data_IF_097171999097
#
_entry.id   IF_097171999097
#
_cell.length_a   1.000
_cell.length_b   1.000
_cell.length_c   1.000
_cell.angle_alpha   90.00
_cell.angle_beta   90.00
_cell.angle_gamma   90.00
#
_symmetry.space_group_name_H-M   'P 1'
#
loop_
_entity.id
_entity.type
_entity.pdbx_description
1 polymer ?
#
# COMPACT_ATOMS: atom_id res chain seq x y z
N UNK A 1 -40.29 23.06 -45.47
CA UNK A 1 -40.98 22.11 -44.86
C UNK A 1 -39.57 20.98 -44.39
N UNK A 2 -40.36 20.35 -43.42
CA UNK A 2 -39.27 18.95 -43.38
C UNK A 2 -37.89 18.75 -43.46
N UNK A 3 -36.47 19.23 -41.77
CA UNK A 3 -36.39 18.13 -41.04
C UNK A 3 -35.64 17.15 -40.91
N UNK A 4 -34.37 16.96 -40.98
CA UNK A 4 -33.47 15.63 -40.82
C UNK A 4 -32.09 16.28 -39.69
N UNK A 5 -32.70 16.74 -38.47
CA UNK A 5 -32.07 15.62 -37.43
C UNK A 5 -30.47 15.58 -37.36
N UNK A 6 -29.39 16.15 -36.21
CA UNK A 6 -28.72 16.10 -35.68
C UNK A 6 -28.10 14.91 -35.63
N UNK A 7 -26.73 15.00 -35.55
CA UNK A 7 -25.85 13.28 -35.72
C UNK A 7 -24.14 14.07 -35.57
N UNK A 8 -24.06 14.48 -34.32
CA UNK A 8 -22.60 14.92 -33.76
C UNK A 8 -22.02 13.34 -33.52
N UNK A 9 -21.05 12.77 -34.25
CA UNK A 9 -20.32 11.53 -33.55
C UNK A 9 -19.43 12.15 -32.25
N UNK A 10 -19.40 11.60 -31.49
CA UNK A 10 -18.09 11.67 -30.54
C UNK A 10 -17.00 11.25 -30.45
N UNK A 11 -16.74 12.01 -31.14
CA UNK A 11 -14.88 11.99 -30.77
C UNK A 11 -14.39 10.70 -29.36
N UNK A 12 -14.12 9.56 -30.12
CA UNK A 12 -13.31 8.84 -28.83
C UNK A 12 -11.99 9.06 -28.46
N UNK A 13 -11.82 10.02 -27.84
CA UNK A 13 -10.58 9.76 -27.19
C UNK A 13 -9.93 8.44 -26.53
N UNK A 14 -9.05 7.99 -26.84
CA UNK A 14 -8.86 6.74 -26.26
C UNK A 14 -7.73 7.43 -25.23
N UNK A 15 -8.80 7.64 -23.51
CA UNK A 15 -7.37 7.81 -22.69
C UNK A 15 -6.72 6.65 -22.23
N UNK A 16 -5.82 6.50 -22.48
CA UNK A 16 -4.50 6.00 -21.54
C UNK A 16 -4.91 5.17 -20.53
N UNK A 17 -5.05 4.30 -20.04
CA UNK A 17 -5.11 3.26 -18.65
C UNK A 17 -4.34 3.83 -17.44
N UNK A 18 -4.38 4.43 -17.00
CA UNK A 18 -3.59 5.32 -15.93
C UNK A 18 -2.44 4.53 -15.32
N UNK A 19 -1.32 4.59 -15.62
CA UNK A 19 -0.17 4.25 -15.44
C UNK A 19 -0.17 5.46 -13.41
N UNK A 20 -0.38 4.27 -12.99
CA UNK A 20 -0.31 5.13 -11.32
C UNK A 20 1.22 5.33 -11.12
N UNK A 21 1.83 6.61 -11.82
CA UNK A 21 3.55 7.04 -11.15
C UNK A 21 3.17 7.63 -9.80
N UNK A 22 4.09 6.67 -9.61
CA UNK A 22 4.03 7.04 -7.69
C UNK A 22 4.92 7.30 -7.30
N UNK A 23 5.55 8.37 -8.09
CA UNK A 23 7.09 9.71 -8.63
C UNK A 23 5.71 10.80 -7.75
N UNK A 24 6.36 10.86 -6.70
CA UNK A 24 6.07 12.44 -5.97
C UNK A 24 4.61 12.46 -4.63
N UNK A 25 5.09 11.25 -3.52
CA UNK A 25 4.33 11.91 -2.52
C UNK A 25 5.21 11.88 -1.19
N UNK A 26 6.35 12.50 -1.16
CA UNK A 26 7.49 12.75 0.16
C UNK A 26 6.26 13.66 1.09
N UNK A 27 5.61 14.58 0.94
CA UNK A 27 4.88 15.77 1.60
C UNK A 27 3.46 14.96 2.33
N UNK A 28 2.91 13.73 1.71
CA UNK A 28 1.94 12.71 2.38
C UNK A 28 2.23 12.20 3.86
N UNK A 29 3.79 11.60 3.53
CA UNK A 29 3.89 10.78 5.01
C UNK A 29 3.82 11.91 6.15
N UNK A 30 3.84 12.56 6.69
CA UNK A 30 3.86 13.47 7.25
C UNK A 30 2.04 14.50 7.46
N UNK A 31 1.63 14.26 6.33
CA UNK A 31 0.27 15.11 6.65
C UNK A 31 -0.64 14.68 7.63
N UNK A 32 -0.92 13.17 7.42
CA UNK A 32 -1.59 12.27 8.11
C UNK A 32 -1.42 12.42 9.78
N UNK A 33 -0.21 11.93 10.27
CA UNK A 33 0.13 12.23 11.79
C UNK A 33 0.10 13.41 11.70
N UNK A 34 0.56 14.19 11.37
CA UNK A 34 0.69 16.29 11.88
C UNK A 34 -0.76 16.33 11.82
N UNK A 35 -1.96 15.71 11.71
CA UNK A 35 -3.18 16.06 12.56
C UNK A 35 -3.41 15.71 13.31
N UNK A 36 -3.07 14.99 14.31
CA UNK A 36 -3.43 14.49 15.94
C UNK A 36 -1.76 14.28 16.50
N UNK A 37 -1.01 13.90 15.86
CA UNK A 37 0.11 14.27 17.02
C UNK A 37 0.99 15.19 16.96
N UNK A 38 0.57 16.18 18.43
CA UNK A 38 1.13 17.79 18.55
C UNK A 38 2.71 17.06 18.86
N UNK A 39 2.70 16.26 19.49
CA UNK A 39 4.30 16.03 20.38
C UNK A 39 5.16 15.82 19.28
N UNK A 40 5.94 16.23 18.85
CA UNK A 40 7.39 16.21 17.56
C UNK A 40 8.70 16.15 17.79
N UNK A 41 8.38 15.92 19.16
CA UNK A 41 9.86 15.23 19.88
C UNK A 41 10.27 13.96 20.01
N UNK A 42 9.20 13.43 19.47
CA UNK A 42 9.41 11.50 19.07
C UNK A 42 9.23 11.25 18.36
N UNK A 43 9.97 10.68 17.04
CA UNK A 43 9.27 10.49 16.12
C UNK A 43 7.72 8.96 15.69
N UNK A 44 7.24 10.01 15.01
CA UNK A 44 5.74 9.21 14.62
C UNK A 44 5.88 7.58 14.17
N UNK A 45 4.70 6.70 14.47
CA UNK A 45 4.60 5.64 14.46
C UNK A 45 5.01 4.97 13.01
N UNK A 46 4.72 6.25 12.00
CA UNK A 46 4.85 5.70 10.53
C UNK A 46 6.31 6.00 10.15
N UNK A 47 7.72 6.88 10.95
CA UNK A 47 8.49 6.49 10.58
C UNK A 47 9.20 5.41 11.63
N UNK A 48 8.33 5.06 12.74
CA UNK A 48 8.62 3.86 13.43
C UNK A 48 8.83 2.59 12.66
N UNK A 49 7.58 2.40 12.02
CA UNK A 49 7.73 1.04 11.35
C UNK A 49 8.07 1.65 10.26
N UNK A 50 8.79 2.27 9.18
CA UNK A 50 9.42 2.73 8.30
C UNK A 50 10.97 1.99 8.27
N UNK A 51 11.62 2.52 9.76
CA UNK A 51 12.43 2.01 10.41
C UNK A 51 13.07 0.31 10.34
N UNK A 52 11.80 -0.78 10.45
CA UNK A 52 12.14 -2.00 10.72
C UNK A 52 11.92 -2.81 9.18
N UNK A 53 13.25 -3.15 8.68
CA UNK A 53 13.48 -4.12 7.76
C UNK A 53 12.38 -5.09 7.35
N UNK A 54 12.11 -5.04 6.16
CA UNK A 54 11.88 -6.37 5.89
C UNK A 54 11.81 -7.50 6.04
N UNK A 55 10.84 -8.12 6.74
CA UNK A 55 11.30 -9.67 6.48
C UNK A 55 11.21 -10.63 5.86
N UNK A 56 12.50 -11.40 5.60
CA UNK A 56 12.64 -12.65 4.51
C UNK A 56 11.88 -13.60 5.27
N UNK A 57 11.28 -14.69 4.11
CA UNK A 57 10.25 -16.01 4.63
C UNK A 57 10.44 -16.66 3.40
N UNK A 58 11.04 -18.17 3.32
CA UNK A 58 10.82 -18.98 2.35
C UNK A 58 9.45 -19.48 1.63
N UNK A 59 8.43 -18.89 2.41
CA UNK A 59 6.78 -18.91 2.05
C UNK A 59 6.60 -18.30 0.77
N UNK A 60 5.80 -18.49 0.01
CA UNK A 60 5.27 -17.64 -0.60
C UNK A 60 3.62 -17.16 0.04
N UNK A 61 3.13 -17.50 0.78
CA UNK A 61 2.29 -16.88 2.00
C UNK A 61 3.13 -16.95 3.41
N UNK A 62 2.62 -16.05 3.81
CA UNK A 62 2.88 -15.74 5.28
C UNK A 62 1.38 -15.50 6.00
N UNK A 63 1.87 -15.71 7.55
CA UNK A 63 0.57 -15.69 8.58
C UNK A 63 1.25 -14.82 9.19
N UNK A 64 0.48 -13.23 9.39
CA UNK A 64 0.96 -12.40 10.37
C UNK A 64 0.28 -12.20 11.62
N UNK A 65 0.51 -12.67 12.65
CA UNK A 65 -0.24 -12.66 13.72
C UNK A 65 0.19 -10.89 14.80
N UNK A 66 0.49 -10.35 14.33
CA UNK A 66 0.78 -9.11 14.57
C UNK A 66 2.07 -9.24 16.00
N UNK A 67 1.51 -10.47 17.13
CA UNK A 67 2.81 -10.83 18.16
C UNK A 67 2.98 -12.21 18.17
N UNK A 68 3.92 -12.27 19.15
CA UNK A 68 4.31 -13.90 19.22
C UNK A 68 3.02 -14.46 19.95
N UNK A 69 2.09 -13.82 21.22
CA UNK A 69 0.98 -14.27 21.31
C UNK A 69 -0.11 -13.99 20.04
N UNK A 70 -0.97 -14.81 19.60
CA UNK A 70 -1.83 -14.72 19.04
C UNK A 70 -3.20 -13.72 19.53
N UNK A 71 -3.35 -13.74 21.20
CA UNK A 71 -4.01 -13.23 21.71
C UNK A 71 -4.36 -11.41 21.90
N UNK A 72 -2.63 -11.14 21.65
CA UNK A 72 -2.39 -9.50 21.87
C UNK A 72 -2.02 -8.96 20.40
N UNK A 73 -2.14 -9.85 19.33
CA UNK A 73 -1.75 -9.22 18.22
C UNK A 73 -3.17 -8.72 17.06
N UNK A 74 -2.96 -8.69 16.10
CA UNK A 74 -4.37 -8.60 15.45
C UNK A 74 -5.15 -9.78 14.57
N UNK A 75 -5.64 -9.98 13.97
CA UNK A 75 -6.62 -11.09 13.32
C UNK A 75 -5.27 -11.42 12.26
N UNK A 76 -5.56 -12.87 12.03
CA UNK A 76 -4.51 -13.68 11.54
C UNK A 76 -4.98 -13.09 9.98
N UNK A 77 -3.65 -12.28 9.38
CA UNK A 77 -3.58 -11.79 7.94
C UNK A 77 -2.81 -12.82 7.50
N UNK A 78 -3.06 -13.78 6.42
CA UNK A 78 -2.44 -14.04 5.15
C UNK A 78 -2.36 -13.66 3.50
N UNK A 79 -1.10 -13.19 3.96
CA UNK A 79 -0.47 -11.99 2.91
C UNK A 79 0.55 -13.20 1.53
N UNK A 80 0.38 -12.69 0.29
CA UNK A 80 0.82 -13.66 -0.75
C UNK A 80 1.95 -12.70 -1.29
N UNK A 81 3.51 -13.17 -0.88
CA UNK A 81 4.63 -12.75 -1.82
C UNK A 81 4.88 -12.85 -3.16
N UNK A 82 4.01 -13.22 -3.92
CA UNK A 82 4.55 -13.58 -5.34
C UNK A 82 4.86 -12.42 -6.27
N UNK A 83 5.01 -11.33 -5.85
CA UNK A 83 5.27 -10.37 -6.09
C UNK A 83 6.78 -9.71 -5.24
N UNK A 84 7.93 -9.21 -6.14
CA UNK A 84 9.12 -8.41 -5.95
C UNK A 84 8.83 -7.75 -5.02
N UNK A 85 7.85 -6.61 -4.75
CA UNK A 85 7.79 -5.87 -3.91
C UNK A 85 7.58 -6.14 -2.73
N UNK A 86 8.36 -5.61 -1.59
CA UNK A 86 7.56 -6.16 -0.30
C UNK A 86 6.13 -5.86 -0.03
N UNK A 87 5.53 -7.17 0.37
CA UNK A 87 4.35 -6.82 0.86
C UNK A 87 3.95 -6.48 2.14
N UNK A 88 3.23 -5.74 2.45
CA UNK A 88 3.18 -5.30 4.01
C UNK A 88 1.54 -5.38 4.92
N UNK A 89 1.46 -6.13 5.83
CA UNK A 89 0.72 -5.78 6.57
C UNK A 89 -0.25 -5.05 7.05
N UNK A 90 -1.54 -5.12 6.60
CA UNK A 90 -2.22 -3.85 6.64
C UNK A 90 -2.80 -3.72 8.23
N UNK A 91 -2.37 -4.27 9.39
CA UNK A 91 -2.75 -4.01 10.62
C UNK A 91 -1.75 -3.37 11.47
N UNK A 92 -0.20 -4.37 11.59
CA UNK A 92 0.95 -3.67 11.93
C UNK A 92 1.93 -3.22 11.53
N UNK A 93 1.41 -3.27 9.78
CA UNK A 93 2.96 -2.36 8.90
C UNK A 93 4.09 -3.00 8.74
N UNK A 94 4.03 -4.69 9.16
CA UNK A 94 5.09 -5.19 9.11
C UNK A 94 5.40 -5.58 7.64
N UNK A 95 6.52 -5.39 6.68
CA UNK A 95 6.87 -6.04 5.64
C UNK A 95 7.56 -6.89 5.29
N UNK A 96 6.97 -8.19 4.36
CA UNK A 96 7.55 -9.25 3.85
C UNK A 96 7.60 -9.31 2.87
N UNK A 97 8.90 -10.07 2.44
CA UNK A 97 9.34 -10.53 1.45
C UNK A 97 9.33 -11.92 0.64
N UNK A 98 9.32 -12.59 -0.23
CA UNK A 98 9.99 -14.12 -0.31
C UNK A 98 11.23 -13.93 -0.49
N UNK A 99 12.16 -14.99 0.35
CA UNK A 99 13.68 -14.69 0.00
C UNK A 99 13.59 -16.22 -1.18
N UNK A 100 13.88 -15.96 -2.48
CA UNK A 100 14.47 -16.45 -3.75
C UNK A 100 15.90 -16.87 -3.60
N UNK A 101 15.93 -18.14 -2.99
CA UNK A 101 16.92 -19.08 -3.62
C UNK A 101 17.08 -19.46 -4.84
N UNK A 102 18.17 -18.98 -5.95
CA UNK A 102 18.19 -18.97 -6.82
C UNK A 102 19.59 -20.32 -6.76
#
# INVERSE_FOLDING_TARGET
MASSLMKTLIRSSKLALGTRNLSLVPNQVGNHTAKWMQDTSMKSPMELINEVPPIKVEGRIVACEGDNDPALGHPIEFICLDLKEPAVCKYCGLRYVQDHHH
#
